data_IF_668719860239
#
_entry.id   IF_668719860239
#
_cell.length_a   1.000
_cell.length_b   1.000
_cell.length_c   1.000
_cell.angle_alpha   90.00
_cell.angle_beta   90.00
_cell.angle_gamma   90.00
#
_symmetry.space_group_name_H-M   'P 1'
#
loop_
_entity.id
_entity.type
_entity.pdbx_description
1 polymer ?
#
# COMPACT_ATOMS: atom_id res chain seq x y z
N UNK A 1 -11.86 31.86 28.28
CA UNK A 1 -12.20 32.15 26.87
C UNK A 1 -12.79 31.60 26.79
N UNK A 2 -14.29 31.14 26.65
CA UNK A 2 -15.37 30.62 26.80
C UNK A 2 -15.49 29.20 25.75
N UNK A 3 -15.93 28.14 26.35
CA UNK A 3 -14.96 26.75 26.16
C UNK A 3 -15.67 26.74 24.37
N UNK A 4 -17.15 27.12 24.05
CA UNK A 4 -17.71 27.42 22.82
C UNK A 4 -16.57 28.23 21.99
N UNK A 5 -16.10 28.66 22.72
CA UNK A 5 -15.27 30.10 21.75
C UNK A 5 -13.92 28.53 21.76
N UNK A 6 -13.08 27.95 21.87
CA UNK A 6 -12.27 27.38 21.79
C UNK A 6 -12.65 26.01 20.96
N UNK A 7 -13.92 25.90 21.02
CA UNK A 7 -14.16 24.10 19.85
C UNK A 7 -14.92 25.22 18.85
N UNK A 8 -15.37 26.06 18.40
CA UNK A 8 -15.67 27.00 17.03
C UNK A 8 -13.87 27.25 17.13
N UNK A 9 -12.76 27.58 17.15
CA UNK A 9 -11.59 27.65 16.43
C UNK A 9 -11.20 26.41 16.35
N UNK A 10 -11.06 25.25 16.69
CA UNK A 10 -10.40 23.75 16.79
C UNK A 10 -11.09 23.36 15.64
N UNK A 11 -12.73 23.35 15.16
CA UNK A 11 -13.04 22.55 14.01
C UNK A 11 -12.80 24.00 12.66
N UNK A 12 -12.77 25.39 12.66
CA UNK A 12 -12.45 26.13 12.00
C UNK A 12 -10.86 25.43 11.42
N UNK A 13 -10.00 25.23 12.55
CA UNK A 13 -8.33 25.05 11.93
C UNK A 13 -8.44 23.81 11.72
N UNK A 14 -9.65 22.74 11.76
CA UNK A 14 -9.13 21.50 11.34
C UNK A 14 -9.90 21.44 9.88
N UNK A 15 -10.62 22.27 9.17
CA UNK A 15 -11.48 22.36 8.16
C UNK A 15 -10.11 22.73 7.46
N UNK A 16 -9.12 23.64 7.69
CA UNK A 16 -8.24 24.85 6.75
C UNK A 16 -7.61 23.91 6.47
N UNK A 17 -6.85 22.48 7.32
CA UNK A 17 -6.18 21.57 7.05
C UNK A 17 -6.38 20.37 5.87
N UNK A 18 -8.16 20.32 5.76
CA UNK A 18 -8.42 19.55 5.49
C UNK A 18 -8.09 19.08 3.53
N UNK A 19 -7.58 20.54 3.50
CA UNK A 19 -7.25 20.90 1.94
C UNK A 19 -6.03 20.80 1.11
N UNK A 20 -4.97 20.28 2.16
CA UNK A 20 -3.65 20.82 1.46
C UNK A 20 -3.64 19.38 1.06
N UNK A 21 -2.63 18.71 -0.11
CA UNK A 21 -1.62 17.25 -0.84
C UNK A 21 -1.08 17.18 0.73
N UNK A 22 -0.81 17.70 1.35
CA UNK A 22 -0.50 17.06 2.65
C UNK A 22 -1.62 15.94 3.60
N UNK A 23 -2.26 16.47 3.50
CA UNK A 23 -3.78 15.71 4.10
C UNK A 23 -4.22 14.23 3.45
N UNK A 24 -4.20 14.22 2.17
CA UNK A 24 -4.02 13.10 1.02
C UNK A 24 -2.60 11.95 1.48
N UNK A 25 -1.94 12.73 1.54
CA UNK A 25 -0.70 11.74 2.29
C UNK A 25 -0.97 11.81 4.19
N UNK A 26 -1.01 11.90 4.39
CA UNK A 26 -1.31 11.82 5.93
C UNK A 26 -2.57 10.87 5.82
N UNK A 27 -3.40 11.18 5.59
CA UNK A 27 -4.69 9.95 5.03
C UNK A 27 -4.08 8.50 4.96
N UNK A 28 -3.31 8.68 3.46
CA UNK A 28 -3.09 7.65 2.70
C UNK A 28 -1.51 6.86 3.87
N UNK A 29 -0.66 7.89 4.84
CA UNK A 29 0.13 6.80 5.57
C UNK A 29 -0.86 6.38 6.95
N UNK A 30 -2.00 7.38 7.28
CA UNK A 30 -2.84 6.53 8.30
C UNK A 30 -3.47 5.41 8.13
N UNK A 31 -4.14 5.10 6.31
CA UNK A 31 -4.58 4.08 6.06
C UNK A 31 -3.73 2.95 6.11
N UNK A 32 -2.16 2.77 5.84
CA UNK A 32 -1.10 1.77 5.42
C UNK A 32 -0.68 1.80 6.89
N UNK A 33 -0.77 2.70 8.38
CA UNK A 33 -0.16 1.77 9.30
C UNK A 33 -1.06 1.38 10.21
N UNK A 34 -3.21 1.25 9.64
CA UNK A 34 -4.10 1.05 10.43
C UNK A 34 -4.63 -0.14 9.52
N UNK A 35 -4.11 -0.62 8.33
CA UNK A 35 -3.86 -1.53 7.53
C UNK A 35 -2.46 -2.08 6.66
N UNK A 36 -2.44 -3.15 7.20
CA UNK A 36 -1.60 -4.13 6.65
C UNK A 36 -1.49 -3.93 5.23
N UNK A 37 -0.49 -2.79 4.68
CA UNK A 37 0.02 -2.79 3.55
C UNK A 37 -1.26 -1.62 2.81
N UNK A 38 -0.23 -1.57 1.40
CA UNK A 38 -0.80 -1.16 -0.03
C UNK A 38 -1.79 -2.13 -0.85
N UNK A 39 -3.08 -1.93 -0.87
CA UNK A 39 -3.29 -2.97 -1.74
C UNK A 39 -2.22 -3.18 -3.77
N UNK A 40 -2.15 -4.27 -3.63
CA UNK A 40 -1.02 -4.52 -4.71
C UNK A 40 -1.48 -5.90 -5.51
N UNK A 41 -1.52 -5.86 -6.74
CA UNK A 41 -1.05 -7.60 -7.38
C UNK A 41 0.06 -7.36 -8.43
N UNK A 42 0.94 -9.01 -7.45
CA UNK A 42 1.81 -9.63 -8.08
C UNK A 42 1.51 -10.34 -9.59
N UNK A 43 1.98 -10.08 -10.50
CA UNK A 43 2.10 -11.13 -11.82
C UNK A 43 3.57 -11.49 -11.40
N UNK A 44 3.61 -13.10 -12.38
CA UNK A 44 4.67 -13.64 -12.99
C UNK A 44 4.50 -14.26 -13.91
N UNK A 45 5.48 -13.69 -15.29
CA UNK A 45 5.20 -14.47 -16.24
C UNK A 45 6.20 -15.20 -16.86
N UNK A 46 6.52 -16.22 -17.50
CA UNK A 46 7.67 -16.74 -18.19
C UNK A 46 7.67 -16.35 -19.36
N UNK A 47 9.51 -16.81 -19.70
CA UNK A 47 10.08 -16.16 -21.14
C UNK A 47 8.63 -15.91 -22.44
N UNK A 48 7.64 -16.71 -22.30
CA UNK A 48 6.86 -16.55 -23.59
C UNK A 48 5.65 -16.07 -22.91
N UNK A 49 5.66 -15.12 -22.37
CA UNK A 49 4.54 -14.25 -21.79
C UNK A 49 3.57 -15.05 -20.62
N UNK A 50 3.56 -16.44 -20.55
CA UNK A 50 2.48 -16.79 -19.88
C UNK A 50 2.29 -16.61 -18.56
N UNK A 51 1.30 -16.56 -17.86
CA UNK A 51 1.38 -15.88 -16.56
C UNK A 51 1.53 -17.19 -15.66
N UNK A 52 2.32 -17.66 -14.52
CA UNK A 52 3.10 -18.70 -13.89
C UNK A 52 2.42 -18.45 -12.94
N UNK A 53 2.34 -17.79 -12.21
CA UNK A 53 1.52 -17.05 -10.81
C UNK A 53 0.88 -15.43 -10.50
N UNK A 54 0.34 -15.99 -9.96
CA UNK A 54 -0.73 -14.47 -9.74
C UNK A 54 -0.79 -14.23 -8.43
N UNK A 55 -1.15 -13.57 -7.32
CA UNK A 55 -1.75 -12.99 -6.31
C UNK A 55 -2.17 -11.26 -6.00
N UNK A 56 -3.05 -11.33 -5.79
CA UNK A 56 -3.38 -10.22 -5.40
C UNK A 56 -4.17 -10.06 -3.94
N UNK A 57 -3.45 -8.98 -2.93
CA UNK A 57 -4.27 -7.93 -1.59
C UNK A 57 -3.33 -6.99 -0.97
N UNK A 58 -3.37 -7.01 0.35
CA UNK A 58 -2.99 -5.83 1.04
C UNK A 58 -1.82 -6.09 1.17
N UNK A 59 -0.51 -6.20 0.78
CA UNK A 59 0.54 -6.28 1.67
C UNK A 59 1.67 -5.65 0.68
N UNK A 60 2.87 -5.80 1.60
CA UNK A 60 4.60 -4.77 1.46
C UNK A 60 5.33 -6.00 0.64
N UNK A 61 5.66 -5.36 -0.67
CA UNK A 61 6.56 -6.85 -1.50
C UNK A 61 7.87 -5.95 -1.77
N UNK A 62 8.45 -7.26 -1.41
CA UNK A 62 9.87 -6.49 -2.14
C UNK A 62 10.99 -7.40 -2.77
N UNK A 63 11.27 -6.68 -4.08
CA UNK A 63 11.55 -6.84 -5.15
C UNK A 63 12.86 -7.14 -5.57
N UNK A 64 13.97 -7.72 -5.82
CA UNK A 64 15.05 -7.57 -5.92
C UNK A 64 15.30 -8.24 -7.73
N UNK A 65 16.60 -8.68 -8.10
CA UNK A 65 16.99 -8.75 -9.31
C UNK A 65 16.71 -10.33 -9.46
N UNK A 66 16.68 -10.86 -8.53
CA UNK A 66 16.30 -12.42 -8.53
C UNK A 66 14.60 -13.04 -7.92
N UNK A 67 14.27 -12.34 -6.91
CA UNK A 67 12.96 -12.88 -5.97
C UNK A 67 11.90 -11.91 -5.63
N UNK A 68 10.81 -12.03 -5.63
CA UNK A 68 9.80 -11.44 -5.36
C UNK A 68 9.63 -12.58 -3.77
N UNK A 69 9.24 -11.17 -2.63
CA UNK A 69 8.86 -11.71 -1.35
C UNK A 69 7.82 -10.87 -0.41
N UNK A 70 7.33 -11.15 -0.70
CA UNK A 70 6.01 -10.69 0.83
C UNK A 70 5.00 -11.61 1.53
N UNK A 71 4.20 -10.75 3.18
CA UNK A 71 3.51 -11.58 3.53
C UNK A 71 1.83 -11.41 3.30
N UNK A 72 1.25 -12.28 2.72
CA UNK A 72 -0.39 -12.15 2.49
C UNK A 72 -0.62 -11.89 3.59
N UNK A 73 -2.04 -11.54 3.40
CA UNK A 73 -3.01 -11.04 4.74
C UNK A 73 -3.81 -12.35 5.62
N UNK A 74 -3.03 -13.68 5.09
CA UNK A 74 -3.36 -14.62 5.82
C UNK A 74 -1.82 -15.27 6.60
N UNK A 75 -0.66 -14.04 6.60
CA UNK A 75 0.39 -14.18 7.42
C UNK A 75 1.74 -15.28 6.79
N UNK A 76 1.04 -15.56 5.30
CA UNK A 76 1.88 -16.26 4.77
C UNK A 76 2.89 -16.00 4.05
N UNK A 77 4.16 -16.76 4.11
CA UNK A 77 5.58 -15.89 3.90
C UNK A 77 5.84 -16.22 2.31
N UNK A 78 5.44 -15.69 1.03
CA UNK A 78 5.60 -16.09 -0.23
C UNK A 78 7.19 -15.59 -0.36
N UNK A 79 7.69 -16.50 -1.37
CA UNK A 79 9.16 -16.20 -1.78
C UNK A 79 9.35 -16.74 -3.31
N UNK A 80 9.00 -15.85 -4.32
CA UNK A 80 9.31 -16.21 -5.41
C UNK A 80 10.71 -16.46 -6.37
N UNK A 81 11.38 -16.67 -6.74
CA UNK A 81 12.59 -16.63 -7.77
C UNK A 81 12.35 -16.54 -8.95
N UNK A 82 12.38 -15.58 -9.47
CA UNK A 82 12.45 -15.46 -11.02
C UNK A 82 12.62 -16.24 -11.95
N UNK A 83 14.45 -16.61 -11.93
CA UNK A 83 15.05 -16.81 -12.50
C UNK A 83 14.75 -16.88 -14.20
N UNK A 84 14.24 -16.80 -15.41
CA UNK A 84 13.83 -16.22 -16.43
C UNK A 84 12.81 -15.66 -16.68
N UNK A 85 12.09 -15.63 -15.23
CA UNK A 85 11.06 -14.85 -15.43
C UNK A 85 10.62 -13.71 -15.44
N UNK A 86 9.73 -12.87 -15.54
CA UNK A 86 9.82 -11.48 -15.04
C UNK A 86 8.63 -11.11 -14.27
N UNK A 87 8.68 -10.39 -13.17
CA UNK A 87 7.72 -10.04 -12.25
C UNK A 87 6.95 -8.55 -12.57
N UNK A 88 5.55 -8.39 -12.42
CA UNK A 88 5.18 -7.44 -12.45
C UNK A 88 4.14 -6.65 -11.23
N UNK A 89 4.41 -5.71 -10.01
CA UNK A 89 3.83 -5.10 -9.25
C UNK A 89 2.73 -4.44 -9.72
N UNK A 90 1.93 -4.50 -9.61
CA UNK A 90 1.22 -3.05 -9.63
C UNK A 90 0.07 -2.53 -8.70
N UNK A 91 0.46 -1.50 -8.15
CA UNK A 91 -0.36 -0.66 -7.31
C UNK A 91 -1.68 -0.47 -7.44
N UNK A 92 -2.93 -0.84 -6.72
CA UNK A 92 -4.32 0.08 -6.89
C UNK A 92 -4.73 1.01 -5.93
#
# INVERSE_FOLDING_TARGET
>A
MNKVKITAVLIITALALSGCASWDRLKKSWSSELGNGLEREVVITDQTGKVVYEDSGKFDVEVNDYRVKYIDEKGKLHIIYLGASTAVVNEK
#
